data_IF_125566863405
#
_entry.id   IF_125566863405
#
_cell.length_a   1.000
_cell.length_b   1.000
_cell.length_c   1.000
_cell.angle_alpha   90.00
_cell.angle_beta   90.00
_cell.angle_gamma   90.00
#
_symmetry.space_group_name_H-M   'P 1'
#
loop_
_entity.id
_entity.type
_entity.pdbx_description
1 polymer ?
#
# COMPACT_ATOMS: atom_id res chain seq x y z
N UNK A 1 -25.66 -3.41 -2.55
CA UNK A 1 -27.02 -3.21 -3.49
C UNK A 1 -27.09 -3.49 -4.60
N UNK A 2 -26.50 -2.58 -5.34
CA UNK A 2 -26.31 -2.67 -7.17
C UNK A 2 -25.48 -3.95 -7.75
N UNK A 3 -24.68 -4.19 -6.82
CA UNK A 3 -23.20 -5.55 -6.63
C UNK A 3 -24.31 -7.29 -6.41
N UNK A 4 -25.23 -7.41 -5.60
CA UNK A 4 -25.70 -8.54 -5.47
C UNK A 4 -26.79 -8.87 -6.59
N UNK A 5 -27.19 -7.64 -7.19
CA UNK A 5 -28.39 -8.02 -8.30
C UNK A 5 -28.13 -8.85 -9.57
N UNK A 6 -26.75 -8.85 -9.91
CA UNK A 6 -26.05 -9.41 -10.84
C UNK A 6 -25.03 -10.91 -10.57
N UNK A 7 -25.72 -11.93 -9.47
CA UNK A 7 -24.95 -12.98 -8.95
C UNK A 7 -26.04 -13.80 -9.62
N UNK A 8 -25.11 -14.73 -10.81
CA UNK A 8 -25.86 -15.55 -11.52
C UNK A 8 -26.60 -16.63 -10.61
N UNK A 9 -27.54 -16.84 -10.82
CA UNK A 9 -28.54 -18.28 -10.10
C UNK A 9 -27.68 -19.14 -10.06
N UNK A 10 -27.82 -19.95 -9.06
CA UNK A 10 -26.46 -21.17 -9.37
C UNK A 10 -25.22 -20.90 -8.42
N UNK A 11 -24.59 -20.04 -8.30
CA UNK A 11 -23.55 -20.22 -7.33
C UNK A 11 -23.55 -19.56 -5.85
N UNK A 12 -24.19 -20.39 -5.12
CA UNK A 12 -24.49 -20.10 -3.29
C UNK A 12 -23.41 -19.79 -2.83
N UNK A 13 -22.01 -20.42 -3.46
CA UNK A 13 -20.72 -19.96 -3.13
C UNK A 13 -20.51 -18.65 -3.09
N UNK A 14 -20.48 -17.94 -4.20
CA UNK A 14 -20.52 -16.77 -4.54
C UNK A 14 -21.56 -15.80 -3.73
N UNK A 15 -22.57 -16.57 -3.76
CA UNK A 15 -23.65 -15.31 -3.00
C UNK A 15 -23.18 -15.08 -1.02
N UNK A 16 -22.89 -16.59 -0.95
CA UNK A 16 -22.61 -16.37 0.43
C UNK A 16 -21.62 -15.07 0.96
N UNK A 17 -20.36 -15.96 0.32
CA UNK A 17 -19.30 -14.51 -0.09
C UNK A 17 -19.41 -13.25 -0.25
N UNK A 18 -20.38 -13.28 -1.10
CA UNK A 18 -20.61 -11.48 -0.79
C UNK A 18 -21.28 -11.27 0.37
N UNK A 19 -22.44 -12.25 0.58
CA UNK A 19 -23.16 -11.69 2.21
C UNK A 19 -22.20 -11.27 2.90
N UNK A 20 -21.16 -12.68 3.89
CA UNK A 20 -20.19 -12.25 4.23
C UNK A 20 -19.88 -10.88 3.69
N UNK A 21 -19.22 -10.39 3.11
CA UNK A 21 -18.22 -8.93 2.97
C UNK A 21 -19.17 -8.50 3.23
N UNK A 22 -20.34 -8.04 2.48
CA UNK A 22 -21.27 -6.65 2.83
C UNK A 22 -21.93 -7.04 4.35
N UNK A 23 -21.98 -7.90 4.89
CA UNK A 23 -22.54 -7.84 6.33
C UNK A 23 -22.02 -8.24 7.44
N UNK A 24 -20.99 -8.28 7.16
CA UNK A 24 -19.76 -8.57 8.71
C UNK A 24 -18.61 -7.57 7.90
N UNK A 25 -17.82 -7.36 7.12
CA UNK A 25 -16.84 -7.30 7.09
C UNK A 25 -16.81 -5.52 6.31
N UNK A 26 -17.77 -5.00 5.52
CA UNK A 26 -17.94 -3.87 5.76
C UNK A 26 -18.46 -2.92 7.01
N UNK A 27 -19.14 -3.47 7.86
CA UNK A 27 -19.74 -3.01 9.25
C UNK A 27 -18.26 -2.82 10.26
N UNK A 28 -17.29 -3.98 10.01
CA UNK A 28 -16.10 -4.22 10.88
C UNK A 28 -15.04 -3.30 10.58
N UNK A 29 -15.06 -3.09 9.28
CA UNK A 29 -14.34 -2.04 8.03
C UNK A 29 -14.49 -0.68 9.05
N UNK A 30 -15.79 -0.37 8.38
CA UNK A 30 -16.74 1.11 9.33
C UNK A 30 -16.36 1.71 10.71
N UNK A 31 -16.12 0.23 11.59
CA UNK A 31 -16.14 0.18 13.41
C UNK A 31 -14.33 0.66 13.74
N UNK A 32 -13.47 -0.28 12.40
CA UNK A 32 -12.16 0.51 12.26
C UNK A 32 -11.61 1.50 12.28
N UNK A 33 -12.62 2.13 11.09
CA UNK A 33 -12.69 3.35 10.45
C UNK A 33 -12.41 4.56 11.63
N UNK A 34 -14.18 4.26 12.21
CA UNK A 34 -14.53 4.82 13.66
C UNK A 34 -13.50 5.03 14.91
N UNK A 35 -13.01 3.68 15.30
CA UNK A 35 -11.92 3.31 15.91
C UNK A 35 -10.92 3.84 15.70
N UNK A 36 -9.97 4.23 14.80
CA UNK A 36 -8.66 4.57 14.15
C UNK A 36 -8.86 6.28 14.56
N UNK A 37 -10.28 6.62 13.74
CA UNK A 37 -10.35 8.14 13.77
C UNK A 37 -10.11 8.28 15.38
N UNK A 38 -10.58 8.32 16.15
CA UNK A 38 -10.75 8.78 17.80
C UNK A 38 -9.30 8.34 18.50
N UNK A 39 -9.16 7.10 17.84
CA UNK A 39 -7.48 6.74 18.06
C UNK A 39 -6.19 7.79 17.89
N UNK A 40 -5.58 9.13 19.18
CA UNK A 40 -4.90 9.77 18.67
C UNK A 40 -3.43 9.42 17.43
N UNK A 41 -3.26 9.93 16.41
CA UNK A 41 -2.22 9.35 15.63
C UNK A 41 -0.88 9.48 16.54
N UNK A 42 -0.52 10.27 17.21
CA UNK A 42 0.21 10.56 18.47
C UNK A 42 0.96 9.33 18.67
N UNK A 43 0.31 8.06 18.75
CA UNK A 43 0.29 6.76 19.45
C UNK A 43 1.83 6.35 18.40
N UNK A 44 2.04 6.21 17.08
CA UNK A 44 2.62 6.02 16.36
C UNK A 44 4.00 6.19 16.65
N UNK A 45 4.11 7.87 16.84
CA UNK A 45 5.26 8.49 16.79
C UNK A 45 5.63 7.96 18.07
N UNK A 46 4.78 7.94 19.52
CA UNK A 46 5.45 7.74 20.99
C UNK A 46 5.68 6.11 21.00
N UNK A 47 5.29 5.24 20.09
CA UNK A 47 5.27 4.04 20.10
C UNK A 47 6.28 3.51 18.22
N UNK A 48 7.09 3.74 17.86
CA UNK A 48 7.54 3.80 16.65
C UNK A 48 7.66 2.00 16.05
N UNK A 49 7.83 1.40 17.03
CA UNK A 49 8.53 -0.15 17.21
C UNK A 49 7.11 -0.89 17.16
N UNK A 50 6.00 -0.24 17.36
CA UNK A 50 4.75 -1.49 17.93
C UNK A 50 4.22 -1.87 16.20
N UNK A 51 4.00 -0.75 15.55
CA UNK A 51 3.57 -1.56 14.12
C UNK A 51 4.54 -2.21 12.95
N UNK A 52 5.85 -1.54 13.26
CA UNK A 52 6.90 -2.30 12.81
C UNK A 52 6.82 -4.04 12.92
N UNK A 53 6.70 -4.18 14.48
CA UNK A 53 7.10 -5.52 15.34
C UNK A 53 5.93 -6.30 15.11
N UNK A 54 4.54 -5.36 14.89
CA UNK A 54 3.45 -6.19 14.93
C UNK A 54 3.05 -7.24 13.30
N UNK A 55 3.56 -6.12 12.49
CA UNK A 55 3.64 -6.56 11.14
C UNK A 55 4.52 -7.69 10.83
N UNK A 56 5.87 -7.55 10.98
CA UNK A 56 7.07 -8.53 10.83
C UNK A 56 6.46 -9.94 11.68
N UNK A 57 6.15 -9.87 12.78
CA UNK A 57 5.17 -11.03 13.82
C UNK A 57 3.96 -11.58 12.98
N UNK A 58 3.01 -11.00 12.86
CA UNK A 58 1.93 -11.47 11.80
C UNK A 58 2.47 -12.10 10.17
N UNK A 59 3.28 -11.32 9.72
CA UNK A 59 4.09 -11.87 7.94
C UNK A 59 5.11 -13.34 8.71
N UNK A 60 5.82 -13.41 9.92
CA UNK A 60 5.86 -14.63 10.17
C UNK A 60 5.50 -15.79 10.42
N UNK A 61 4.34 -15.26 11.41
CA UNK A 61 2.85 -16.46 11.10
C UNK A 61 2.29 -16.46 9.86
N UNK A 62 2.26 -15.83 9.41
CA UNK A 62 1.59 -16.47 8.37
C UNK A 62 2.52 -17.40 7.52
N UNK A 63 4.03 -17.07 7.43
CA UNK A 63 5.11 -18.21 7.29
C UNK A 63 5.18 -19.12 7.16
N UNK A 64 4.84 -19.32 9.07
CA UNK A 64 5.34 -20.64 9.44
C UNK A 64 3.61 -21.61 9.84
N UNK A 65 2.58 -20.50 9.80
CA UNK A 65 1.45 -21.57 9.54
C UNK A 65 -0.05 -21.12 8.45
N UNK A 66 0.93 -20.33 7.92
CA UNK A 66 0.05 -19.81 6.68
C UNK A 66 -0.16 -21.00 5.56
N UNK A 67 -1.24 -21.27 4.86
CA UNK A 67 -2.06 -21.61 3.89
C UNK A 67 -1.43 -21.37 2.67
N UNK A 68 -0.19 -22.12 1.07
CA UNK A 68 0.03 -21.54 0.07
C UNK A 68 -1.16 -21.40 -0.52
N UNK A 69 -1.43 -20.66 -1.45
CA UNK A 69 -2.27 -20.37 -2.48
C UNK A 69 -1.71 -19.44 -3.40
N UNK A 70 -2.50 -19.31 -4.54
CA UNK A 70 -2.28 -17.86 -5.17
C UNK A 70 -0.33 -18.00 -5.12
N UNK A 71 0.55 -18.51 -4.93
CA UNK A 71 2.00 -18.13 -5.29
C UNK A 71 2.42 -17.07 -3.41
N UNK A 72 1.40 -17.42 -2.50
CA UNK A 72 1.49 -16.34 -1.41
C UNK A 72 0.94 -17.37 -0.26
N UNK A 73 1.66 -17.31 0.86
CA UNK A 73 1.07 -17.60 2.15
C UNK A 73 0.44 -17.01 3.09
N UNK A 74 -1.44 -17.66 2.93
CA UNK A 74 -2.16 -16.97 3.80
C UNK A 74 -2.27 -17.11 5.15
N UNK A 75 -2.75 -16.32 5.89
CA UNK A 75 -2.75 -16.48 7.35
C UNK A 75 -4.68 -16.59 7.92
N UNK A 76 -5.24 -17.29 7.49
CA UNK A 76 -6.59 -17.91 7.71
C UNK A 76 -6.97 -18.14 9.02
N UNK A 77 -7.67 -17.48 9.87
CA UNK A 77 -8.04 -17.15 10.69
C UNK A 77 -9.54 -17.28 11.04
N UNK A 78 -9.85 -18.74 10.96
CA UNK A 78 -11.77 -18.69 10.43
C UNK A 78 -12.14 -18.30 9.40
N UNK A 79 -13.21 -17.73 9.47
CA UNK A 79 -13.78 -17.05 8.04
C UNK A 79 -12.79 -15.54 7.21
N UNK A 80 -11.62 -15.27 8.44
CA UNK A 80 -11.28 -14.33 7.79
C UNK A 80 -9.53 -14.14 7.24
N UNK A 81 -9.15 -14.68 6.10
CA UNK A 81 -8.20 -14.57 5.54
C UNK A 81 -7.10 -13.14 5.27
N UNK A 82 -6.17 -12.73 6.14
CA UNK A 82 -4.67 -11.89 6.06
C UNK A 82 -4.45 -12.28 4.93
N UNK A 83 -4.73 -11.15 3.77
CA UNK A 83 -3.53 -10.89 2.43
C UNK A 83 -2.38 -10.41 2.80
N UNK A 84 -0.58 -11.39 2.49
CA UNK A 84 0.25 -10.28 2.59
C UNK A 84 0.16 -8.96 1.78
N UNK A 85 -0.49 -8.66 0.60
CA UNK A 85 -0.61 -8.02 -0.42
C UNK A 85 -0.98 -6.73 1.00
N UNK A 86 -2.52 -7.12 1.23
CA UNK A 86 -2.85 -6.38 1.83
C UNK A 86 -2.04 -5.58 3.02
N UNK A 87 -1.49 -6.18 3.81
CA UNK A 87 -0.58 -5.84 5.29
C UNK A 87 0.48 -5.32 4.87
N UNK A 88 0.82 -5.18 3.61
CA UNK A 88 1.73 -4.60 2.93
C UNK A 88 1.92 -3.03 2.84
N UNK A 89 0.19 -2.86 2.77
CA UNK A 89 0.18 -1.16 2.98
C UNK A 89 0.30 -0.39 4.11
N UNK A 90 0.50 -0.80 5.00
CA UNK A 90 0.47 -0.94 6.58
C UNK A 90 1.83 -0.90 6.73
N UNK A 91 3.01 -0.96 5.83
CA UNK A 91 4.32 -0.68 6.07
C UNK A 91 5.04 0.70 5.98
N UNK A 92 4.69 1.19 4.95
CA UNK A 92 4.21 2.68 4.72
C UNK A 92 4.47 3.84 5.94
N UNK A 93 3.25 3.14 6.89
CA UNK A 93 2.86 3.90 7.76
C UNK A 93 3.93 3.31 8.97
N UNK A 94 4.43 2.41 9.22
CA UNK A 94 5.17 1.78 10.41
C UNK A 94 6.58 2.16 9.91
N UNK A 95 7.35 2.52 8.95
CA UNK A 95 8.54 3.28 8.59
C UNK A 95 8.27 4.81 8.58
N UNK A 96 7.05 5.44 8.32
CA UNK A 96 6.50 6.78 9.11
C UNK A 96 7.59 6.90 10.44
N UNK A 97 6.84 6.16 11.16
CA UNK A 97 6.63 6.39 12.85
C UNK A 97 8.32 6.19 13.22
N UNK A 98 9.19 5.04 12.75
CA UNK A 98 10.60 5.34 12.85
C UNK A 98 11.39 6.31 12.16
N UNK A 99 11.07 6.82 11.13
CA UNK A 99 11.83 7.94 10.56
C UNK A 99 11.30 9.48 10.80
N UNK A 100 10.16 9.19 11.37
CA UNK A 100 10.19 10.25 12.36
C UNK A 100 11.31 10.24 13.85
N UNK A 101 11.12 9.14 14.17
CA UNK A 101 11.95 8.80 15.53
C UNK A 101 13.82 9.26 15.39
N UNK A 102 14.22 9.29 13.65
CA UNK A 102 15.63 8.92 13.60
C UNK A 102 15.66 10.47 13.20
N UNK A 103 14.58 11.40 13.15
CA UNK A 103 14.90 12.85 12.88
C UNK A 103 15.76 13.45 13.89
N UNK A 104 15.82 13.12 14.82
CA UNK A 104 16.61 13.58 16.06
C UNK A 104 18.11 13.28 15.74
N UNK A 105 18.13 12.35 15.06
CA UNK A 105 19.74 12.09 14.41
C UNK A 105 20.42 12.72 13.52
N UNK A 106 19.56 13.83 12.51
CA UNK A 106 19.88 15.02 11.84
C UNK A 106 20.38 13.85 10.09
N UNK A 107 21.39 14.23 9.65
CA UNK A 107 22.23 13.74 8.46
C UNK A 107 22.29 11.89 8.67
N UNK A 108 22.56 11.95 10.12
CA UNK A 108 23.14 9.83 10.52
C UNK A 108 21.31 9.08 10.45
N UNK A 109 20.43 9.79 10.78
CA UNK A 109 18.97 9.87 11.09
C UNK A 109 18.33 9.16 9.41
N UNK A 110 18.70 10.67 8.68
CA UNK A 110 18.31 10.30 7.17
C UNK A 110 19.30 9.10 6.75
N UNK A 111 20.68 8.80 6.68
CA UNK A 111 21.11 7.73 6.32
C UNK A 111 20.59 6.44 6.69
N UNK A 112 20.14 5.94 8.12
CA UNK A 112 19.75 5.12 8.96
C UNK A 112 18.79 4.38 8.33
N UNK A 113 17.71 5.65 8.39
CA UNK A 113 16.24 5.56 7.51
C UNK A 113 16.40 4.76 5.51
N UNK A 114 17.43 5.26 5.35
CA UNK A 114 17.83 4.64 3.77
C UNK A 114 18.29 3.16 3.88
N UNK A 115 18.93 3.08 4.81
CA UNK A 115 18.96 1.49 5.12
C UNK A 115 17.64 0.54 5.69
N UNK A 116 16.90 1.07 6.22
CA UNK A 116 16.07 0.90 6.99
C UNK A 116 14.80 0.50 5.49
N UNK A 117 14.76 1.19 4.71
CA UNK A 117 13.87 1.44 3.75
C UNK A 117 14.25 0.10 3.09
N UNK A 118 15.42 0.38 2.76
CA UNK A 118 16.31 -1.09 1.90
C UNK A 118 15.80 -1.96 2.48
N UNK A 119 15.73 -2.54 4.12
CA UNK A 119 15.46 -3.80 4.57
C UNK A 119 14.01 -4.13 4.55
N UNK A 120 12.97 -3.34 4.27
CA UNK A 120 11.53 -3.07 4.46
C UNK A 120 11.27 -3.26 2.84
N UNK A 121 11.80 -3.37 2.06
CA UNK A 121 11.84 -3.61 0.46
C UNK A 121 12.48 -5.34 0.58
N UNK A 122 13.37 -5.78 1.26
CA UNK A 122 13.94 -6.93 1.34
C UNK A 122 13.43 -7.80 1.63
N UNK A 123 12.59 -6.95 2.76
CA UNK A 123 11.18 -8.22 3.26
C UNK A 123 10.00 -8.41 2.95
N UNK A 124 9.78 -7.14 1.95
CA UNK A 124 8.39 -7.24 1.02
C UNK A 124 8.73 -8.32 -0.03
N UNK A 125 10.15 -8.03 -0.58
CA UNK A 125 9.93 -9.17 -1.34
C UNK A 125 10.11 -10.20 -0.98
N UNK A 126 10.93 -10.85 0.07
CA UNK A 126 10.89 -12.08 0.73
C UNK A 126 9.25 -12.50 0.69
N UNK A 127 8.32 -11.49 1.44
CA UNK A 127 6.91 -12.09 1.17
C UNK A 127 6.03 -12.00 0.09
N UNK A 128 6.52 -12.16 -0.77
CA UNK A 128 6.34 -12.14 -2.39
C UNK A 128 5.16 -11.08 -2.68
N UNK A 129 5.32 -9.77 -2.18
CA UNK A 129 4.48 -8.98 -2.62
C UNK A 129 5.12 -7.59 -3.65
N UNK A 130 4.75 -8.20 -4.57
CA UNK A 130 5.78 -7.32 -5.84
C UNK A 130 5.19 -5.62 -5.65
N UNK A 131 4.21 -6.11 -6.01
CA UNK A 131 3.08 -4.29 -5.70
C UNK A 131 3.24 -3.69 -4.39
N UNK A 132 3.61 -4.30 -3.21
CA UNK A 132 3.67 -4.07 -1.96
C UNK A 132 5.02 -3.12 -1.80
N UNK A 133 6.24 -3.91 -2.24
CA UNK A 133 7.49 -2.99 -2.66
C UNK A 133 7.20 -1.88 -3.61
N UNK A 134 6.17 -2.10 -4.68
CA UNK A 134 6.34 -0.56 -5.40
C UNK A 134 5.25 0.43 -4.37
N UNK A 135 4.18 0.53 -3.79
CA UNK A 135 3.52 0.71 -2.92
C UNK A 135 4.28 1.58 -2.11
N UNK A 136 5.44 1.06 -1.09
CA UNK A 136 6.33 1.07 -0.19
C UNK A 136 7.52 2.26 -0.97
N UNK A 137 7.95 1.80 -1.65
CA UNK A 137 8.80 2.46 -2.96
C UNK A 137 8.46 3.48 -2.92
N UNK A 138 7.62 3.83 -3.78
CA UNK A 138 6.52 5.65 -3.57
C UNK A 138 6.70 6.17 -2.71
N UNK A 139 5.87 5.61 -1.71
CA UNK A 139 5.71 6.17 -0.28
C UNK A 139 6.55 6.58 0.37
N UNK A 140 7.19 6.01 0.57
CA UNK A 140 8.47 6.03 1.65
C UNK A 140 9.35 6.97 0.80
N UNK A 141 9.58 6.72 -0.84
CA UNK A 141 10.39 7.82 -1.24
C UNK A 141 10.01 9.34 -1.83
N UNK A 142 8.65 9.02 -1.80
CA UNK A 142 7.81 10.47 -1.94
C UNK A 142 7.90 11.45 -0.40
N UNK A 143 7.62 10.54 1.12
CA UNK A 143 7.97 10.88 2.45
C UNK A 143 10.08 11.35 2.39
N UNK A 144 10.34 10.64 1.98
CA UNK A 144 12.18 11.44 2.04
C UNK A 144 12.36 12.02 1.50
N UNK A 145 11.71 12.32 -0.04
CA UNK A 145 11.95 13.79 -0.79
C UNK A 145 11.95 14.87 -0.17
N UNK A 146 9.84 14.92 0.39
CA UNK A 146 9.86 15.92 1.12
C UNK A 146 10.34 16.09 2.31
N UNK A 147 11.27 15.14 3.01
CA UNK A 147 11.37 15.71 4.13
C UNK A 147 13.41 16.13 3.99
N UNK A 148 13.84 15.72 2.66
CA UNK A 148 14.89 16.54 2.03
C UNK A 148 14.38 17.90 2.06
N UNK A 149 13.44 18.04 1.05
CA UNK A 149 13.10 19.38 0.49
C UNK A 149 12.78 20.59 2.06
N UNK A 150 11.58 19.62 2.77
CA UNK A 150 11.71 20.87 4.27
C UNK A 150 12.50 20.93 4.88
N UNK A 151 13.73 20.15 5.20
CA UNK A 151 15.07 20.08 5.97
C UNK A 151 14.77 19.67 7.53
N UNK A 152 14.24 18.56 7.05
CA UNK A 152 13.61 18.25 8.46
C UNK A 152 15.04 17.34 9.16
N UNK A 153 15.63 17.11 8.78
CA UNK A 153 16.95 16.10 9.09
C UNK A 153 18.55 17.32 9.43
N UNK A 154 17.80 18.34 8.33
CA UNK A 154 19.52 19.29 8.59
C UNK A 154 19.25 20.33 6.68
N UNK A 155 20.49 21.24 7.52
CA UNK A 155 20.29 22.05 6.09
C UNK A 155 20.79 21.61 4.64
N UNK A 156 21.02 20.51 4.49
CA UNK A 156 22.21 20.52 3.12
C UNK A 156 21.08 19.57 2.71
N UNK A 157 20.12 19.97 1.84
CA UNK A 157 19.59 19.91 0.74
C UNK A 157 19.77 18.67 0.19
N UNK A 158 21.05 19.36 -1.03
CA UNK A 158 21.23 18.53 -2.16
C UNK A 158 21.83 17.33 -1.69
N UNK A 159 22.72 17.20 -0.57
CA UNK A 159 23.23 15.91 -0.61
C UNK A 159 21.94 14.57 -0.01
N UNK A 160 21.21 14.74 0.81
CA UNK A 160 19.75 13.97 1.18
C UNK A 160 19.47 13.56 -0.13
N UNK A 161 19.43 14.13 -1.30
CA UNK A 161 18.15 13.99 -2.85
C UNK A 161 19.42 12.98 -3.46
N UNK A 162 20.61 13.24 -3.23
CA UNK A 162 21.83 12.19 -3.85
C UNK A 162 21.63 11.05 -3.42
N UNK A 163 21.78 11.03 -2.13
CA UNK A 163 21.87 9.73 -1.24
C UNK A 163 20.34 9.14 -1.36
N UNK A 164 19.11 9.60 -1.83
CA UNK A 164 17.79 9.06 -1.66
C UNK A 164 18.23 8.36 -3.05
N UNK A 165 18.44 9.17 -4.50
CA UNK A 165 18.49 9.18 -5.46
C UNK A 165 19.26 7.38 -5.64
N UNK A 166 20.38 7.80 -5.08
CA UNK A 166 21.62 6.50 -5.12
C UNK A 166 20.98 4.93 -4.40
N UNK A 167 20.02 5.13 -2.89
CA UNK A 167 19.45 4.32 -2.42
C UNK A 167 18.60 3.62 -3.77
N UNK A 168 17.59 4.25 -3.95
CA UNK A 168 16.74 3.91 -5.12
C UNK A 168 17.29 3.52 -6.16
N UNK A 169 18.30 4.02 -6.66
CA UNK A 169 19.15 2.96 -7.78
C UNK A 169 19.57 1.75 -7.53
N UNK A 170 20.27 1.95 -6.19
CA UNK A 170 20.70 0.31 -5.82
C UNK A 170 19.60 -0.73 -5.31
N UNK A 171 18.44 -0.06 -4.79
CA UNK A 171 17.42 -0.83 -4.81
C UNK A 171 16.72 -1.43 -5.83
N UNK A 172 16.57 -0.38 -7.08
CA UNK A 172 16.03 -1.30 -8.35
C UNK A 172 17.44 -2.28 -8.94
N UNK A 173 18.51 -2.19 -8.64
CA UNK A 173 19.66 -3.03 -9.18
C UNK A 173 19.13 -4.02 -8.47
N UNK A 174 19.28 -4.17 -7.13
CA UNK A 174 19.08 -5.30 -6.01
C UNK A 174 17.73 -5.74 -6.46
N UNK A 175 16.68 -5.63 -7.13
CA UNK A 175 15.35 -6.21 -7.54
C UNK A 175 15.57 -6.74 -8.71
N UNK A 176 16.13 -6.20 -9.68
CA UNK A 176 17.02 -6.35 -11.04
C UNK A 176 17.17 -8.31 -10.63
N UNK A 177 18.58 -8.00 -9.53
CA UNK A 177 19.57 -9.04 -9.73
C UNK A 177 18.65 -10.36 -8.94
N UNK A 178 17.63 -10.07 -7.89
CA UNK A 178 16.97 -10.99 -7.30
C UNK A 178 15.58 -11.72 -7.82
N UNK A 179 14.66 -10.25 -8.48
CA UNK A 179 13.69 -11.22 -8.75
C UNK A 179 13.73 -12.30 -10.02
N UNK A 180 14.59 -12.15 -10.91
CA UNK A 180 14.65 -13.31 -11.75
C UNK A 180 14.88 -15.10 -10.74
N UNK A 181 15.25 -14.61 -10.11
CA UNK A 181 16.13 -15.99 -9.76
C UNK A 181 14.41 -16.71 -8.42
N UNK A 182 14.06 -15.25 -7.98
CA UNK A 182 13.19 -15.85 -6.68
C UNK A 182 11.48 -15.77 -7.52
N UNK A 183 11.40 -14.93 -9.08
CA UNK A 183 10.27 -14.70 -9.31
C UNK A 183 10.24 -15.06 -10.58
N UNK A 184 10.54 -16.04 -11.30
CA UNK A 184 10.50 -15.78 -12.54
C UNK A 184 8.71 -15.80 -13.30
N UNK A 185 7.84 -16.22 -12.31
CA UNK A 185 6.15 -15.98 -13.33
C UNK A 185 5.94 -13.84 -12.85
N UNK A 186 7.09 -13.65 -11.84
CA UNK A 186 7.13 -12.21 -12.11
C UNK A 186 7.68 -11.68 -12.60
N UNK A 187 8.79 -11.95 -13.47
CA UNK A 187 9.72 -11.28 -14.51
C UNK A 187 8.81 -11.63 -15.90
N UNK A 188 8.71 -12.66 -15.87
CA UNK A 188 7.23 -12.88 -17.25
C UNK A 188 6.27 -12.06 -17.28
N UNK A 189 5.42 -11.76 -16.22
CA UNK A 189 4.90 -10.46 -16.14
C UNK A 189 5.19 -9.02 -16.33
N UNK A 190 6.71 -8.90 -15.78
CA UNK A 190 7.00 -7.80 -16.10
C UNK A 190 7.50 -7.58 -17.60
N UNK A 191 7.91 -9.02 -18.34
CA UNK A 191 8.20 -8.49 -19.47
C UNK A 191 7.38 -8.81 -20.25
N UNK A 192 5.92 -9.31 -20.08
CA UNK A 192 4.40 -9.03 -20.72
C UNK A 192 3.91 -7.56 -20.76
N UNK A 193 4.63 -6.98 -19.78
CA UNK A 193 3.81 -5.40 -19.77
C UNK A 193 4.74 -4.54 -20.98
N UNK A 194 6.15 -4.92 -21.24
CA UNK A 194 6.94 -4.29 -22.16
C UNK A 194 6.32 -5.08 -23.54
N UNK A 195 6.18 -6.32 -23.15
CA UNK A 195 6.04 -7.04 -25.05
C UNK A 195 4.42 -7.87 -24.74
N UNK A 196 3.39 -7.25 -24.61
CA UNK A 196 2.25 -8.13 -24.43
C UNK A 196 1.76 -8.99 -25.29
N UNK A 197 1.98 -9.12 -26.63
CA UNK A 197 1.78 -10.13 -28.29
C UNK A 197 2.66 -11.15 -27.76
N UNK A 198 3.74 -11.03 -26.69
CA UNK A 198 4.81 -12.62 -26.54
C UNK A 198 3.97 -13.55 -26.42
N UNK A 199 2.95 -13.43 -25.16
CA UNK A 199 2.63 -14.67 -24.66
C UNK A 199 1.25 -14.12 -24.53
N UNK A 200 0.22 -14.40 -25.70
CA UNK A 200 -1.22 -14.03 -25.75
C UNK A 200 -2.10 -15.15 -24.82
N UNK A 201 -1.56 -16.46 -24.75
CA UNK A 201 -2.38 -17.26 -23.92
C UNK A 201 -1.48 -17.98 -22.68
N UNK A 202 -0.91 -17.27 -22.22
CA UNK A 202 -0.35 -17.76 -20.90
C UNK A 202 -0.41 -16.12 -20.19
N UNK A 203 0.61 -15.49 -20.07
CA UNK A 203 1.61 -13.98 -19.08
C UNK A 203 0.01 -12.81 -19.62
N UNK A 204 0.13 -12.65 -20.71
CA UNK A 204 -0.66 -11.98 -21.71
C UNK A 204 -2.08 -12.10 -21.43
N UNK A 205 -2.55 -13.43 -21.21
CA UNK A 205 -3.97 -13.86 -21.85
C UNK A 205 -4.93 -12.62 -20.85
N UNK A 206 -5.06 -12.60 -20.00
CA UNK A 206 -5.61 -12.03 -18.93
C UNK A 206 -5.77 -10.39 -19.52
N UNK A 207 -4.26 -9.63 -19.90
CA UNK A 207 -4.09 -8.15 -20.34
C UNK A 207 -5.41 -8.12 -21.92
N UNK A 208 -5.49 -9.36 -22.59
CA UNK A 208 -5.97 -9.30 -23.78
C UNK A 208 -7.42 -9.94 -23.39
N UNK A 209 -8.03 -10.54 -22.54
CA UNK A 209 -8.99 -10.31 -22.17
C UNK A 209 -9.77 -8.93 -22.07
N UNK A 210 -9.15 -8.53 -21.11
CA UNK A 210 -9.37 -7.27 -20.13
C UNK A 210 -9.48 -6.10 -21.69
N UNK A 211 -8.53 -6.02 -22.49
CA UNK A 211 -8.99 -5.34 -23.52
C UNK A 211 -9.92 -5.32 -24.16
N UNK A 212 -10.29 -6.69 -24.67
CA UNK A 212 -11.34 -7.45 -25.32
C UNK A 212 -12.55 -6.60 -24.65
N UNK A 213 -12.81 -6.93 -23.37
CA UNK A 213 -14.17 -6.49 -22.67
C UNK A 213 -14.52 -5.35 -22.76
N UNK A 214 -13.23 -4.18 -22.80
CA UNK A 214 -12.80 -2.25 -22.38
C UNK A 214 -13.76 -2.49 -24.21
N UNK A 215 -13.37 -3.20 -25.37
CA UNK A 215 -13.58 -2.52 -26.54
C UNK A 215 -15.32 -2.52 -27.18
N UNK A 216 -15.67 -3.69 -26.22
CA UNK A 216 -17.12 -3.69 -26.12
C UNK A 216 -18.10 -2.60 -25.17
N UNK A 217 -17.20 -2.21 -24.90
CA UNK A 217 -18.05 -0.94 -23.52
C UNK A 217 -18.31 0.12 -24.86
N UNK A 218 -19.64 0.40 -23.50
CA UNK A 218 -20.39 2.08 -24.05
C UNK A 218 -19.69 3.08 -23.28
N UNK A 219 -20.10 4.24 -24.43
CA UNK A 219 -19.77 5.37 -23.35
C UNK A 219 -21.08 5.54 -22.27
N UNK A 220 -21.97 5.15 -22.24
CA UNK A 220 -23.62 5.24 -21.14
C UNK A 220 -23.98 3.92 -21.59
N UNK A 221 -24.21 2.81 -20.29
CA UNK A 221 -24.82 1.43 -20.19
C UNK A 221 -24.37 0.75 -20.31
N UNK A 222 -24.62 -0.63 -20.67
CA UNK A 222 -24.11 -1.72 -20.83
C UNK A 222 -23.21 -2.17 -22.35
N UNK A 223 -22.46 -2.50 -22.29
CA UNK A 223 -21.36 -2.87 -23.14
C UNK A 223 -22.23 -4.02 -24.02
N UNK A 224 -21.75 -4.18 -25.36
CA UNK A 224 -21.99 -5.51 -26.63
C UNK A 224 -21.72 -6.56 -25.89
N UNK A 225 -22.32 -7.49 -26.27
CA UNK A 225 -22.50 -8.95 -26.10
C UNK A 225 -21.02 -9.46 -26.58
N UNK A 226 -20.06 -10.23 -25.69
CA UNK A 226 -19.13 -11.20 -26.03
C UNK A 226 -19.40 -12.30 -26.32
N UNK A 227 -18.95 -12.81 -27.22
CA UNK A 227 -19.25 -14.04 -27.77
C UNK A 227 -18.57 -14.97 -27.65
N UNK A 228 -18.08 -16.17 -27.58
CA UNK A 228 -17.29 -17.40 -27.23
C UNK A 228 -16.35 -17.27 -25.94
N UNK A 229 -14.97 -18.22 -26.30
CA UNK A 229 -14.23 -18.28 -24.93
C UNK A 229 -13.88 -16.85 -24.45
N UNK A 230 -14.00 -15.42 -25.45
CA UNK A 230 -13.55 -14.55 -24.37
C UNK A 230 -14.65 -13.79 -23.43
N UNK A 231 -15.79 -14.26 -23.55
CA UNK A 231 -17.07 -14.07 -22.42
C UNK A 231 -16.22 -14.74 -20.89
N UNK A 232 -15.19 -15.89 -20.76
CA UNK A 232 -14.52 -16.40 -19.64
C UNK A 232 -14.44 -14.61 -18.38
N UNK A 233 -14.15 -13.88 -18.72
CA UNK A 233 -13.84 -13.07 -17.97
C UNK A 233 -15.12 -12.27 -17.20
N UNK A 234 -16.31 -12.76 -17.85
CA UNK A 234 -17.21 -12.41 -17.93
C UNK A 234 -18.17 -13.24 -16.63
N UNK A 235 -18.03 -14.14 -16.79
CA UNK A 235 -18.22 -15.31 -16.44
C UNK A 235 -18.38 -15.45 -14.75
N UNK A 236 -16.44 -15.09 -14.86
CA UNK A 236 -16.13 -15.14 -13.37
C UNK A 236 -15.96 -13.87 -12.65
N UNK A 237 -17.31 -13.71 -12.50
CA UNK A 237 -17.88 -12.69 -11.64
C UNK A 237 -16.89 -12.47 -10.62
N UNK A 238 -16.51 -13.53 -9.31
CA UNK A 238 -15.36 -13.06 -8.53
C UNK A 238 -14.12 -12.26 -8.79
N UNK A 239 -13.60 -12.76 -10.13
CA UNK A 239 -12.57 -12.32 -10.63
C UNK A 239 -12.33 -10.60 -10.56
N UNK A 240 -13.63 -10.30 -11.80
CA UNK A 240 -14.02 -8.88 -11.99
C UNK A 240 -14.39 -7.60 -10.85
N UNK A 241 -15.27 -8.40 -9.66
CA UNK A 241 -15.35 -7.74 -8.93
C UNK A 241 -14.57 -7.81 -7.73
N UNK A 242 -13.89 -8.05 -7.34
CA UNK A 242 -12.31 -8.12 -6.67
C UNK A 242 -10.88 -7.11 -7.32
N UNK A 243 -10.58 -7.79 -8.18
CA UNK A 243 -8.90 -7.12 -9.06
C UNK A 243 -9.42 -6.35 -10.10
N UNK A 244 -10.67 -6.46 -10.63
CA UNK A 244 -10.81 -5.80 -12.18
C UNK A 244 -12.48 -4.56 -12.02
N UNK A 245 -12.71 -4.70 -10.67
CA UNK A 245 -13.83 -3.83 -10.77
C UNK A 245 -14.04 -2.32 -11.62
N UNK A 246 -12.97 -1.76 -11.97
CA UNK A 246 -13.19 -0.82 -12.90
C UNK A 246 -13.69 -1.02 -14.15
N UNK A 247 -12.25 -2.53 -14.47
CA UNK A 247 -13.35 -2.66 -15.78
C UNK A 247 -14.74 -3.12 -16.07
N UNK A 248 -14.88 -4.01 -14.68
CA UNK A 248 -16.52 -4.26 -14.69
C UNK A 248 -17.91 -3.35 -14.68
N UNK A 249 -17.08 -2.06 -14.15
CA UNK A 249 -18.11 -0.67 -13.79
C UNK A 249 -17.97 -0.32 -15.49
N UNK A 250 -16.95 -0.23 -16.14
CA UNK A 250 -17.06 0.45 -17.32
C UNK A 250 -17.51 -1.05 -18.60
N UNK A 251 -17.95 -2.35 -18.12
CA UNK A 251 -18.46 -2.69 -19.51
C UNK A 251 -20.02 -2.43 -18.93
N UNK A 252 -20.60 -2.61 -18.04
CA UNK A 252 -22.01 -2.83 -17.40
C UNK A 252 -22.74 -1.22 -17.46
N UNK A 253 -21.58 -0.01 -16.69
CA UNK A 253 -22.44 1.12 -16.75
C UNK A 253 -21.63 2.29 -17.22
N UNK A 254 -20.74 1.93 -18.40
CA UNK A 254 -20.37 2.53 -19.64
C UNK A 254 -18.95 3.24 -18.54
N UNK A 255 -18.50 3.70 -19.61
CA UNK A 255 -17.14 5.08 -19.10
C UNK A 255 -17.33 5.91 -18.48
N UNK A 256 -18.51 6.34 -18.33
CA UNK A 256 -19.09 7.78 -17.56
C UNK A 256 -18.89 7.17 -16.54
N UNK A 257 -19.56 6.16 -15.93
CA UNK A 257 -19.36 5.59 -14.28
C UNK A 257 -17.96 5.05 -13.77
N UNK A 258 -17.22 4.64 -14.46
CA UNK A 258 -15.71 4.80 -14.54
C UNK A 258 -15.12 5.96 -14.18
N UNK A 259 -15.30 7.04 -15.03
CA UNK A 259 -14.82 8.44 -14.68
C UNK A 259 -15.18 8.66 -13.88
N UNK A 260 -16.75 8.86 -13.35
CA UNK A 260 -17.05 9.35 -11.83
C UNK A 260 -16.12 9.15 -10.86
N UNK A 261 -16.16 7.61 -11.32
CA UNK A 261 -15.16 7.04 -9.62
C UNK A 261 -13.65 7.43 -9.56
N UNK A 262 -12.99 7.55 -11.18
CA UNK A 262 -11.67 8.05 -10.92
C UNK A 262 -11.54 9.63 -10.36
N UNK A 263 -12.65 10.20 -10.71
CA UNK A 263 -12.60 11.58 -10.60
C UNK A 263 -13.06 11.87 -8.64
N UNK A 264 -14.07 11.20 -8.34
CA UNK A 264 -14.29 10.96 -7.11
C UNK A 264 -12.90 10.55 -5.97
N UNK A 265 -11.80 9.83 -6.46
CA UNK A 265 -10.81 9.38 -5.90
C UNK A 265 -9.82 10.49 -6.15
N UNK A 266 -9.44 11.33 -7.51
CA UNK A 266 -8.68 12.30 -7.39
C UNK A 266 -8.73 13.36 -6.87
N UNK A 267 -10.20 13.71 -6.45
CA UNK A 267 -10.53 14.83 -5.75
C UNK A 267 -10.40 14.31 -3.93
N UNK A 268 -10.68 13.24 -3.48
CA UNK A 268 -10.19 13.08 -2.01
C UNK A 268 -9.01 13.04 -1.83
N UNK A 269 -8.05 12.71 -2.88
CA UNK A 269 -6.67 12.89 -3.05
C UNK A 269 -6.14 14.15 -3.07
N UNK A 270 -6.32 15.19 -3.75
CA UNK A 270 -6.39 16.57 -4.52
C UNK A 270 -6.66 17.26 -2.66
N UNK A 271 -7.81 16.92 -2.51
CA UNK A 271 -8.32 17.81 -1.10
C UNK A 271 -7.42 17.31 0.29
N UNK A 272 -7.08 15.96 -0.04
CA UNK A 272 -6.18 15.31 1.00
C UNK A 272 -4.65 16.12 0.93
N UNK A 273 -4.03 16.03 0.21
CA UNK A 273 -3.20 16.80 -0.17
C UNK A 273 -2.50 18.12 1.06
N UNK A 274 -3.78 18.95 -0.37
CA UNK A 274 -3.60 20.31 0.51
C UNK A 274 -3.92 20.24 1.80
N UNK A 275 -4.72 19.49 2.52
CA UNK A 275 -4.63 19.45 3.94
C UNK A 275 -3.89 18.63 4.92
N UNK A 276 -2.95 18.18 4.21
CA UNK A 276 -1.88 16.98 4.71
C UNK A 276 -0.45 18.33 4.38
N UNK A 277 -0.27 19.02 3.32
CA UNK A 277 0.62 20.16 3.33
C UNK A 277 0.57 21.46 4.35
N UNK A 278 -1.04 22.03 4.86
CA UNK A 278 -0.77 22.68 5.61
C UNK A 278 -0.67 22.59 6.75
N UNK A 279 -1.09 21.06 7.43
CA UNK A 279 -0.68 20.69 8.56
C UNK A 279 0.37 21.41 9.44
N UNK A 280 0.61 21.90 10.79
CA UNK A 280 1.14 22.32 10.88
C UNK A 280 2.28 21.63 12.03
N UNK A 281 1.95 20.30 12.63
CA UNK A 281 2.67 19.46 12.94
C UNK A 281 3.73 18.53 11.84
N UNK A 282 5.02 18.56 12.48
CA UNK A 282 5.83 17.45 11.67
C UNK A 282 5.22 16.44 11.41
N UNK A 283 4.95 15.42 12.20
CA UNK A 283 4.93 14.36 12.06
C UNK A 283 3.38 13.95 11.53
N UNK A 284 2.27 14.65 11.89
CA UNK A 284 1.21 15.03 11.39
C UNK A 284 1.16 15.26 9.88
N UNK A 285 2.00 15.82 9.74
CA UNK A 285 2.25 15.92 7.83
C UNK A 285 3.09 14.64 7.05
N UNK A 286 3.98 13.96 8.06
CA UNK A 286 4.36 12.57 7.83
C UNK A 286 3.57 11.38 7.52
N UNK A 287 2.76 11.30 8.21
CA UNK A 287 1.57 10.21 8.54
C UNK A 287 0.40 10.52 7.90
N UNK A 288 -0.12 12.08 7.24
CA UNK A 288 -0.92 12.07 6.26
C UNK A 288 -0.06 12.32 4.85
N UNK A 289 0.96 12.28 4.57
CA UNK A 289 1.45 12.44 3.11
C UNK A 289 1.65 10.99 2.93
N UNK A 290 2.12 10.26 4.11
CA UNK A 290 2.39 8.37 3.66
C UNK A 290 1.27 7.53 3.77
N UNK A 291 -0.18 8.50 3.95
CA UNK A 291 -1.34 7.39 3.80
C UNK A 291 -1.87 7.70 2.58
N UNK A 292 -1.83 9.15 1.98
CA UNK A 292 -1.74 10.10 0.62
C UNK A 292 -1.30 9.13 -0.32
N UNK A 293 0.04 8.96 -0.20
CA UNK A 293 0.84 8.51 -0.98
C UNK A 293 1.04 6.97 -1.54
N UNK A 294 0.38 6.43 -0.01
CA UNK A 294 -0.21 5.24 -0.11
C UNK A 294 -1.20 4.32 -0.83
N UNK A 295 -2.26 5.37 -0.98
CA UNK A 295 -3.77 5.63 -1.50
C UNK A 295 -3.11 6.14 -3.57
N UNK A 296 -2.27 6.90 -3.12
CA UNK A 296 -1.83 7.27 -4.65
C UNK A 296 -1.66 6.13 -5.49
N UNK A 297 -0.66 5.25 -4.85
CA UNK A 297 0.29 4.08 -5.64
C UNK A 297 -0.79 3.25 -5.43
N UNK A 298 -1.41 2.29 -4.78
CA UNK A 298 -2.87 1.62 -5.14
C UNK A 298 -3.40 2.35 -6.26
N UNK A 299 -4.07 3.71 -6.66
CA UNK A 299 -5.11 4.03 -7.62
C UNK A 299 -3.51 3.94 -8.60
N UNK A 300 -2.60 4.55 -8.45
CA UNK A 300 -1.47 4.82 -9.82
C UNK A 300 -1.00 3.22 -10.35
N UNK A 301 -1.42 2.00 -9.68
CA UNK A 301 -1.15 0.35 -10.12
C UNK A 301 -2.34 0.10 -10.28
N UNK A 302 -3.67 0.32 -9.65
CA UNK A 302 -5.11 -0.16 -9.90
C UNK A 302 -5.48 0.03 -11.65
N UNK A 303 -5.35 1.50 -11.61
CA UNK A 303 -6.49 2.04 -13.30
C UNK A 303 -5.60 1.52 -14.40
N UNK A 304 -4.22 1.72 -14.45
CA UNK A 304 -3.93 0.39 -15.73
C UNK A 304 -3.36 -0.58 -15.77
N UNK A 305 -3.66 -1.45 -14.99
CA UNK A 305 -3.94 -2.82 -14.68
C UNK A 305 -5.69 -3.40 -15.16
N UNK A 306 -6.51 -2.72 -14.98
CA UNK A 306 -8.15 -2.52 -14.83
C UNK A 306 -7.86 -2.04 -16.73
N UNK A 307 -6.98 -1.28 -16.95
CA UNK A 307 -6.94 -1.19 -18.78
C UNK A 307 -6.40 -2.23 -19.31
N UNK A 308 -5.93 -3.25 -19.01
CA UNK A 308 -5.41 -3.67 -19.70
C UNK A 308 -3.74 -3.50 -19.96
N UNK A 309 -3.48 -2.71 -19.73
CA UNK A 309 -1.80 -2.06 -19.85
C UNK A 309 -0.71 -2.33 -19.48
N UNK A 310 -1.21 -2.33 -17.62
CA UNK A 310 -0.18 -2.80 -16.94
C UNK A 310 -0.39 -4.15 -15.57
N UNK A 311 -0.40 -4.82 -15.68
CA UNK A 311 -0.90 -6.26 -15.35
C UNK A 311 0.21 -6.56 -13.85
N UNK A 312 1.08 -5.97 -13.70
CA UNK A 312 1.95 -5.99 -12.88
C UNK A 312 1.77 -6.95 -11.44
N UNK A 313 0.39 -6.77 -11.03
CA UNK A 313 -0.22 -7.13 -9.50
C UNK A 313 -1.88 -6.78 -9.74
N UNK A 314 -2.70 -7.55 -9.29
CA UNK A 314 -3.99 -6.92 -8.86
C UNK A 314 -3.78 -6.06 -7.32
N UNK A 315 -3.85 -5.08 -7.45
CA UNK A 315 -4.14 -4.24 -6.13
C UNK A 315 -5.44 -3.74 -5.76
N UNK A 316 -6.61 -4.20 -4.33
CA UNK A 316 -7.67 -3.58 -4.29
C UNK A 316 -7.78 -1.93 -4.69
N UNK A 317 -8.28 -1.87 -5.26
CA UNK A 317 -9.02 -0.13 -5.31
C UNK A 317 -9.76 0.07 -3.67
N UNK A 318 -8.58 0.96 -3.47
CA UNK A 318 -8.95 2.11 -1.99
C UNK A 318 -10.58 2.36 -1.98
N UNK A 319 -11.13 1.45 -0.79
CA UNK A 319 -12.71 2.08 -0.18
C UNK A 319 -13.49 1.47 -1.25
N UNK A 320 -13.11 0.75 -2.49
CA UNK A 320 -14.27 -0.23 -3.08
C UNK A 320 -13.85 -1.55 -3.88
N UNK A 321 -13.20 -1.92 -4.18
CA UNK A 321 -12.80 -3.65 -3.93
C UNK A 321 -12.92 -4.53 -2.76
N UNK A 322 -13.69 -5.35 -3.60
CA UNK A 322 -14.36 -6.71 -3.00
C UNK A 322 -13.33 -7.15 -1.85
N UNK A 323 -12.11 -6.61 -1.70
CA UNK A 323 -11.16 -7.49 -0.76
C UNK A 323 -11.40 -7.29 0.52
N UNK A 324 -11.78 -8.09 1.30
CA UNK A 324 -12.15 -8.21 2.84
C UNK A 324 -11.26 -7.53 3.84
N UNK A 325 -9.75 -8.07 3.52
CA UNK A 325 -8.81 -7.19 4.39
C UNK A 325 -8.26 -5.76 3.51
N UNK A 326 -8.54 -5.86 2.63
CA UNK A 326 -8.03 -4.76 1.95
C UNK A 326 -8.89 -3.62 2.35
N UNK A 327 -9.88 -3.66 2.47
CA UNK A 327 -11.13 -2.60 2.34
C UNK A 327 -10.78 -2.27 3.82
N UNK A 328 -10.91 -3.36 4.89
CA UNK A 328 -10.73 -3.63 6.75
C UNK A 328 -9.39 -2.13 6.82
N UNK A 329 -7.94 -2.67 6.15
CA UNK A 329 -6.73 -2.03 5.76
C UNK A 329 -6.75 -0.61 5.11
N UNK A 330 -7.42 -0.47 4.59
CA UNK A 330 -7.65 0.76 3.91
C UNK A 330 -8.30 1.88 4.58
N UNK A 331 -9.82 1.15 4.98
CA UNK A 331 -10.36 2.13 6.19
C UNK A 331 -9.80 2.56 7.64
N UNK A 332 -8.48 1.41 7.95
CA UNK A 332 -7.67 1.87 9.47
C UNK A 332 -7.13 3.34 8.79
N UNK A 333 -6.37 2.95 7.75
CA UNK A 333 -5.35 4.00 7.04
C UNK A 333 -6.31 5.42 7.19
N UNK A 334 -7.38 5.35 6.71
CA UNK A 334 -8.41 6.62 6.42
C UNK A 334 -9.04 7.06 7.94
N UNK A 335 -8.88 6.38 8.77
CA UNK A 335 -9.34 6.63 9.79
C UNK A 335 -8.36 7.33 11.01
N UNK A 336 -7.10 6.98 10.70
CA UNK A 336 -6.14 7.47 10.79
C UNK A 336 -5.61 8.92 10.48
N UNK A 337 -5.93 9.01 8.97
CA UNK A 337 -5.69 10.01 8.55
C UNK A 337 -6.40 11.21 8.69
N UNK A 338 -7.81 11.19 8.81
CA UNK A 338 -8.81 11.48 9.77
C UNK A 338 -8.48 12.09 10.91
N UNK A 339 -7.97 11.18 11.63
CA UNK A 339 -7.17 11.67 13.48
C UNK A 339 -6.60 12.48 13.14
N UNK A 340 -5.83 12.69 11.99
CA UNK A 340 -4.31 13.78 11.77
C UNK A 340 -4.92 15.16 11.50
N UNK A 341 -6.08 15.04 10.20
CA UNK A 341 -6.57 16.31 10.35
C UNK A 341 -7.78 16.90 11.36
N UNK A 342 -7.84 15.81 12.29
CA UNK A 342 -8.68 16.36 13.31
C UNK A 342 -8.71 17.32 14.24
N UNK A 343 -6.58 16.64 14.97
CA UNK A 343 -5.85 16.52 16.15
C UNK A 343 -4.57 17.42 15.72
N UNK A 344 -4.24 17.48 14.74
CA UNK A 344 -2.47 17.70 14.24
C UNK A 344 -2.64 19.44 14.48
N UNK A 345 -3.29 19.98 14.18
CA UNK A 345 -3.22 21.68 14.52
C UNK A 345 -2.79 22.00 16.16
N UNK A 346 -3.37 21.05 17.29
CA UNK A 346 -3.22 21.01 18.64
C UNK A 346 -2.30 20.41 18.61
N UNK A 347 -1.29 19.11 17.92
CA UNK A 347 -0.29 18.07 18.51
C UNK A 347 0.76 19.28 18.51
N UNK A 348 1.59 19.49 19.73
CA UNK A 348 2.89 20.05 19.44
C UNK A 348 4.10 19.01 19.18
N UNK A 349 4.70 19.29 18.69
CA UNK A 349 5.99 18.22 18.23
C UNK A 349 7.31 18.20 19.04
N UNK A 350 7.25 17.43 20.36
CA UNK A 350 8.08 17.18 21.38
C UNK A 350 9.38 16.36 20.23
N UNK A 351 10.31 17.14 20.33
CA UNK A 351 11.67 17.21 19.88
C UNK A 351 11.82 15.54 20.47
N UNK A 352 11.97 14.59 19.49
CA UNK A 352 12.23 13.06 20.11
C UNK A 352 13.57 12.82 20.85
N UNK A 353 13.51 12.50 21.88
CA UNK A 353 14.80 11.89 22.58
C UNK A 353 15.87 11.43 21.96
N UNK A 354 16.84 11.24 21.35
CA UNK A 354 18.12 10.66 20.67
C UNK A 354 17.58 9.36 21.27
N UNK A 355 18.20 8.74 19.77
CA UNK A 355 18.25 7.10 20.42
C UNK A 355 19.62 6.98 20.82
N UNK A 356 20.35 7.37 20.82
CA UNK A 356 21.70 7.57 21.58
C UNK A 356 21.74 8.83 22.34
N UNK A 357 21.34 8.94 22.78
CA UNK A 357 21.92 9.93 24.01
C UNK A 357 23.09 9.64 24.73
N UNK A 358 24.63 10.29 24.16
CA UNK A 358 25.44 10.16 25.01
C UNK A 358 25.27 9.78 26.32
N UNK A 359 25.07 8.36 26.65
CA UNK A 359 25.16 7.61 27.40
C UNK A 359 26.50 7.64 28.09
N UNK A 360 26.64 8.79 29.01
CA UNK A 360 27.65 8.74 30.32
C UNK A 360 28.50 7.61 30.19
N UNK A 361 27.93 6.97 30.26
CA UNK A 361 28.50 4.81 30.23
C UNK A 361 29.50 5.13 30.50
N UNK A 362 30.79 5.79 29.49
CA UNK A 362 32.04 5.56 29.30
C UNK A 362 32.19 7.19 29.29
N UNK A 363 32.91 8.17 29.93
CA UNK A 363 33.43 9.13 29.40
C UNK A 363 35.04 9.05 29.40
N UNK A 364 36.28 9.73 28.70
CA UNK A 364 37.67 9.48 28.63
C UNK A 364 37.59 11.03 28.61
N UNK A 365 38.19 11.46 30.13
CA UNK A 365 38.50 13.17 30.14
C UNK A 365 39.66 12.77 31.20
N UNK A 366 40.78 13.67 30.73
CA UNK A 366 41.93 14.23 31.47
C UNK A 366 42.76 12.48 31.66
N UNK A 367 42.95 11.93 30.68
CA UNK A 367 43.63 10.37 30.81
C UNK A 367 42.73 9.37 31.64
N UNK A 368 41.84 9.59 32.05
CA UNK A 368 40.92 8.72 33.09
C UNK A 368 39.61 8.32 32.21
N UNK A 369 39.32 6.84 32.31
CA UNK A 369 38.36 6.41 31.91
C UNK A 369 37.52 6.49 32.87
N UNK A 370 36.21 7.02 33.37
CA UNK A 370 35.13 7.38 33.89
C UNK A 370 33.79 6.19 33.70
N UNK A 371 33.61 5.31 34.52
CA UNK A 371 32.76 3.90 33.75
C UNK A 371 31.05 4.77 35.18
N UNK A 372 30.28 5.42 34.86
CA UNK A 372 29.40 5.67 35.78
C UNK A 372 27.71 4.58 35.61
N UNK A 373 27.93 3.87 36.42
CA UNK A 373 26.92 2.69 36.30
C UNK A 373 25.39 3.54 37.33
N UNK A 374 24.60 3.93 36.60
CA UNK A 374 23.34 4.38 37.42
C UNK A 374 21.80 3.64 37.39
#
# INVERSE_FOLDING_TARGET
>A
MLLLKTIPAGNDALATRSAQVLFVFLPLSLATFVGMYFLDFSFFGKHPYVLPLGLLMVDLAAHLFGVFYGGKRWLILGSFALSPLALSLLFPLAFCGLFYRLRSQGRRGYLISGVLAAVFCLFLSYCHTFSGVLTFVFSAGVLMLVASKKKWFDKQRNMFLLLFLLAVVCLIVLLMFYAPFRYRYGWERLYTVFVPSGDPMGSGYLSTQLKTVLSHSVFLGEGAAVSGTQAYLLTDASMLRSDYLLAYLTYHYGWVASGIVVLLLAVFLGLGFRKALKQKSIFGQMVSLTILCTFTAEILLYIPANLGIWLIAPIALPFLSYGATALFINMALAGVLLSVFRTGEVYRDTAPHPIFSDSKFIQWADGKLTISFK
#
